data_IF_637890902159
#
_entry.id   IF_637890902159
#
_cell.length_a   1.000
_cell.length_b   1.000
_cell.length_c   1.000
_cell.angle_alpha   90.00
_cell.angle_beta   90.00
_cell.angle_gamma   90.00
#
_symmetry.space_group_name_H-M   'P 1'
#
loop_
_entity.id
_entity.type
_entity.pdbx_description
1 polymer ?
#
# COMPACT_ATOMS: atom_id res chain seq x y z
N UNK A 1 1.13 5.80 -26.69
CA UNK A 1 -0.14 6.80 -26.82
C UNK A 1 -1.28 6.29 -25.51
N UNK A 2 -1.36 7.72 -24.64
CA UNK A 2 -2.05 7.42 -23.48
C UNK A 2 -3.46 7.58 -23.77
N UNK A 3 -4.45 6.40 -23.47
CA UNK A 3 -5.50 6.01 -23.67
C UNK A 3 -6.26 7.09 -22.94
N UNK A 4 -7.29 7.75 -24.27
CA UNK A 4 -8.35 8.75 -23.64
C UNK A 4 -9.32 8.27 -22.95
N UNK A 5 -10.03 8.53 -21.45
CA UNK A 5 -11.05 8.17 -20.98
C UNK A 5 -11.86 8.72 -21.25
N UNK A 6 -13.13 7.60 -21.68
CA UNK A 6 -14.37 8.08 -21.04
C UNK A 6 -14.78 9.12 -20.36
N UNK A 7 -16.11 10.14 -20.40
CA UNK A 7 -16.75 10.38 -19.46
C UNK A 7 -17.03 10.48 -18.34
N UNK A 8 -17.39 8.32 -18.71
CA UNK A 8 -18.12 7.66 -17.74
C UNK A 8 -16.41 7.01 -16.60
N UNK A 9 -15.56 6.86 -17.03
CA UNK A 9 -14.20 6.43 -16.82
C UNK A 9 -13.84 7.41 -16.15
N UNK A 10 -13.62 8.80 -16.46
CA UNK A 10 -13.24 10.11 -15.64
C UNK A 10 -13.82 10.09 -14.36
N UNK A 11 -15.60 9.91 -14.78
CA UNK A 11 -16.42 10.11 -13.51
C UNK A 11 -16.10 9.44 -12.53
N UNK A 12 -15.59 7.54 -12.59
CA UNK A 12 -14.88 6.50 -11.61
C UNK A 12 -13.91 7.18 -11.28
N UNK A 13 -13.09 7.53 -12.11
CA UNK A 13 -11.44 8.01 -11.71
C UNK A 13 -12.09 9.18 -10.18
N UNK A 14 -12.72 9.72 -10.43
CA UNK A 14 -13.35 11.24 -9.56
C UNK A 14 -13.37 10.45 -8.34
N UNK A 15 -14.59 9.82 -8.55
CA UNK A 15 -15.23 8.67 -7.32
C UNK A 15 -14.34 7.61 -6.40
N UNK A 16 -13.28 7.44 -7.34
CA UNK A 16 -12.47 6.97 -6.51
C UNK A 16 -11.32 7.51 -5.64
N UNK A 17 -10.69 8.56 -6.42
CA UNK A 17 -10.04 9.38 -6.18
C UNK A 17 -10.78 10.08 -4.48
N UNK A 18 -11.96 10.61 -4.39
CA UNK A 18 -12.75 11.56 -3.52
C UNK A 18 -12.58 9.96 -2.28
N UNK A 19 -13.30 8.98 -2.66
CA UNK A 19 -13.10 7.68 -1.83
C UNK A 19 -12.16 7.73 -1.21
N UNK A 20 -11.02 7.35 -1.27
CA UNK A 20 -9.41 7.52 -1.46
C UNK A 20 -9.07 8.65 -0.23
N UNK A 21 -9.25 9.88 -0.45
CA UNK A 21 -9.07 10.78 0.13
C UNK A 21 -10.36 10.86 1.52
N UNK A 22 -11.10 10.62 1.49
CA UNK A 22 -11.96 10.42 2.77
C UNK A 22 -11.43 9.41 3.46
N UNK A 23 -10.82 8.09 2.97
CA UNK A 23 -10.09 6.86 3.66
C UNK A 23 -8.83 7.48 4.47
N UNK A 24 -8.17 8.23 3.76
CA UNK A 24 -6.89 9.42 4.25
C UNK A 24 -7.16 10.32 5.43
N UNK A 25 -8.54 10.70 5.50
CA UNK A 25 -8.70 11.82 6.50
C UNK A 25 -9.56 11.37 7.53
N UNK A 26 -9.81 9.71 7.61
CA UNK A 26 -10.44 9.13 8.95
C UNK A 26 -9.99 8.52 9.37
N UNK A 27 -8.23 8.20 8.62
CA UNK A 27 -7.25 7.42 9.35
C UNK A 27 -6.35 8.14 9.87
N UNK A 28 -6.37 7.83 11.48
CA UNK A 28 -5.25 8.58 12.61
C UNK A 28 -3.73 8.80 11.79
N UNK A 29 -2.93 9.34 12.07
CA UNK A 29 -1.75 9.18 12.02
C UNK A 29 -0.67 8.43 12.46
N UNK A 30 -1.46 7.64 13.66
CA UNK A 30 -1.11 5.94 13.98
C UNK A 30 -1.07 5.20 13.16
N UNK A 31 -1.98 5.15 13.02
CA UNK A 31 -2.27 3.81 11.86
C UNK A 31 -1.93 3.98 10.22
N UNK A 32 -1.20 5.13 9.87
CA UNK A 32 -0.96 5.69 8.81
C UNK A 32 0.44 5.16 8.73
N UNK A 33 0.66 5.41 9.90
CA UNK A 33 2.51 5.20 10.37
C UNK A 33 2.54 3.67 10.39
N UNK A 34 2.13 2.84 11.24
CA UNK A 34 1.97 1.11 11.13
C UNK A 34 1.90 0.76 10.05
N UNK A 35 0.56 0.94 8.84
CA UNK A 35 0.64 0.74 7.75
C UNK A 35 2.23 0.61 6.65
N UNK A 36 2.55 1.65 6.85
CA UNK A 36 3.66 2.64 6.26
C UNK A 36 5.13 1.50 6.81
N UNK A 37 5.22 1.62 7.91
CA UNK A 37 5.97 0.57 8.58
C UNK A 37 6.02 -0.86 8.14
N UNK A 38 4.71 -1.32 8.27
CA UNK A 38 4.78 -2.75 7.76
C UNK A 38 5.12 -2.98 6.49
N UNK A 39 4.46 -2.00 5.61
CA UNK A 39 4.97 -1.69 4.49
C UNK A 39 5.98 -2.43 3.61
N UNK A 40 7.49 -1.48 4.71
CA UNK A 40 8.53 -1.30 4.36
C UNK A 40 9.03 -2.27 4.94
N UNK A 41 8.80 -2.80 5.88
CA UNK A 41 9.37 -4.16 6.57
C UNK A 41 9.46 -5.46 5.53
N UNK A 42 8.22 -5.90 5.63
CA UNK A 42 7.71 -6.61 4.11
C UNK A 42 8.38 -6.49 3.25
N UNK A 43 8.22 -5.41 2.75
CA UNK A 43 9.44 -5.03 0.90
C UNK A 43 10.44 -5.45 1.22
N UNK A 44 11.52 -5.53 2.57
CA UNK A 44 12.85 -5.45 2.66
C UNK A 44 13.08 -6.88 3.67
N UNK A 45 12.25 -7.80 4.16
CA UNK A 45 12.03 -9.02 4.63
C UNK A 45 11.63 -10.20 3.69
N UNK A 46 10.63 -9.57 2.95
CA UNK A 46 10.12 -10.81 1.86
C UNK A 46 10.24 -9.79 -0.16
N UNK A 47 11.35 -10.68 -0.66
CA UNK A 47 11.02 -10.11 -2.18
C UNK A 47 9.72 -9.76 -2.29
N UNK A 48 8.92 -10.82 -2.18
CA UNK A 48 7.29 -10.41 -2.59
C UNK A 48 6.45 -10.47 -1.16
N UNK A 49 5.40 -9.84 -1.13
CA UNK A 49 3.91 -9.56 -0.60
C UNK A 49 2.94 -9.72 -1.03
N UNK A 50 2.12 -9.85 -0.37
CA UNK A 50 0.31 -9.45 -0.20
C UNK A 50 -0.39 -8.99 0.83
N UNK A 51 -1.60 -8.24 0.46
CA UNK A 51 -2.07 -7.26 1.32
C UNK A 51 -2.47 -8.51 2.79
N UNK A 52 -2.67 -9.64 2.12
CA UNK A 52 -3.00 -10.60 3.12
C UNK A 52 -1.56 -10.69 4.39
N UNK A 53 -0.58 -10.96 3.92
CA UNK A 53 0.65 -10.93 4.88
C UNK A 53 0.74 -9.57 5.50
N UNK A 54 0.33 -8.69 5.69
CA UNK A 54 0.08 -6.60 5.99
C UNK A 54 -1.45 -7.27 7.26
N UNK A 55 -1.84 -7.79 6.67
CA UNK A 55 -3.17 -8.09 7.28
C UNK A 55 -3.21 -8.76 9.27
N UNK A 56 -2.26 -9.91 8.51
CA UNK A 56 -1.96 -10.58 9.58
C UNK A 56 -0.93 -9.97 11.30
N UNK A 57 -0.57 -8.56 10.83
CA UNK A 57 0.60 -8.04 11.43
C UNK A 57 0.01 -6.53 11.66
N UNK A 58 -1.36 -6.53 11.04
CA UNK A 58 -1.49 -4.90 11.50
C UNK A 58 -3.01 -5.09 12.38
N UNK A 59 -2.91 -4.37 13.19
CA UNK A 59 -4.26 -4.28 14.10
C UNK A 59 -5.89 -4.07 13.07
N UNK A 60 -7.21 -4.21 13.64
CA UNK A 60 -8.03 -4.12 13.08
C UNK A 60 -8.34 -2.86 12.94
N UNK A 61 -7.34 -1.91 13.60
CA UNK A 61 -7.61 -0.05 13.32
C UNK A 61 -7.13 0.80 11.66
N UNK A 62 -7.51 -0.52 10.98
CA UNK A 62 -6.80 -0.14 9.57
C UNK A 62 -7.55 -0.53 8.63
N UNK A 63 -8.82 -0.68 9.18
CA UNK A 63 -9.75 -1.20 7.58
C UNK A 63 -10.25 -0.42 6.18
N UNK A 64 -9.18 0.01 5.47
CA UNK A 64 -9.68 1.01 4.48
C UNK A 64 -8.06 1.30 4.06
N UNK A 65 -7.20 1.83 4.92
CA UNK A 65 -5.85 2.84 4.76
C UNK A 65 -5.00 1.65 4.08
N UNK A 66 -4.53 0.36 4.16
CA UNK A 66 -3.77 -0.47 3.61
C UNK A 66 -4.28 -0.32 1.79
N UNK A 67 -5.35 -0.54 1.47
CA UNK A 67 -5.62 -0.38 -0.29
C UNK A 67 -5.19 1.48 -0.53
N UNK A 68 -5.38 2.15 0.42
CA UNK A 68 -4.50 3.39 -0.03
C UNK A 68 -3.53 3.65 -0.17
N UNK A 69 -2.71 3.01 1.10
CA UNK A 69 -1.02 2.96 1.38
C UNK A 69 -0.58 2.20 -0.11
N UNK A 70 -0.96 1.19 -0.48
CA UNK A 70 -0.80 0.26 -1.53
C UNK A 70 -0.68 1.15 -3.05
N UNK A 71 -1.95 1.99 -3.10
CA UNK A 71 -2.45 2.49 -4.56
C UNK A 71 -1.53 3.89 -4.54
N UNK A 72 -0.93 4.58 -3.42
CA UNK A 72 -0.01 5.51 -3.14
C UNK A 72 1.17 5.31 -3.74
N UNK A 73 2.01 3.88 -2.96
CA UNK A 73 3.35 3.58 -3.39
C UNK A 73 3.38 3.09 -4.72
N UNK A 74 2.77 2.34 -5.21
CA UNK A 74 2.40 1.94 -6.49
C UNK A 74 2.54 3.14 -7.55
N UNK A 75 1.63 4.06 -7.13
CA UNK A 75 1.90 5.88 -8.17
C UNK A 75 2.92 6.08 -7.96
N UNK A 76 3.84 6.23 -7.34
CA UNK A 76 4.79 6.55 -6.88
C UNK A 76 6.04 6.18 -7.27
N UNK A 77 6.09 4.83 -7.83
CA UNK A 77 6.56 3.80 -8.33
C UNK A 77 7.66 3.08 -6.95
N UNK A 78 7.31 3.36 -6.17
CA UNK A 78 7.66 2.71 -4.63
C UNK A 78 8.11 1.29 -4.67
N UNK A 79 6.81 0.66 -4.79
CA UNK A 79 6.59 -0.93 -5.41
C UNK A 79 5.69 -0.79 -6.70
N UNK A 80 6.12 -2.65 -7.37
CA UNK A 80 5.80 -3.06 -8.49
C UNK A 80 4.96 -4.21 -8.37
N UNK A 81 3.91 -4.25 -9.11
CA UNK A 81 3.52 -5.41 -9.40
C UNK A 81 4.48 -6.65 -10.01
N UNK A 82 4.35 -8.00 -9.40
CA UNK A 82 5.29 -9.08 -9.84
C UNK A 82 4.35 -9.48 -11.33
N UNK A 83 3.00 -9.59 -11.50
CA UNK A 83 2.05 -10.42 -12.77
C UNK A 83 1.21 -11.63 -11.46
N UNK A 84 1.42 -11.60 -10.50
CA UNK A 84 0.90 -12.89 -10.02
C UNK A 84 0.03 -12.55 -8.88
N UNK A 85 -1.14 -13.39 -8.33
CA UNK A 85 -2.36 -12.43 -8.05
C UNK A 85 -2.41 -13.51 -6.89
N UNK A 86 -2.87 -13.66 -5.27
CA UNK A 86 -3.09 -14.75 -4.67
C UNK A 86 -4.98 -14.66 -4.14
N UNK A 87 -5.42 -15.27 -3.69
CA UNK A 87 -6.82 -15.00 -3.03
C UNK A 87 -7.06 -14.25 -1.72
N UNK A 88 -7.74 -13.19 -1.42
CA UNK A 88 -8.01 -12.53 -0.27
C UNK A 88 -8.32 -13.85 0.66
N UNK A 89 -7.54 -13.75 1.91
CA UNK A 89 -8.11 -14.54 3.35
C UNK A 89 -9.01 -13.91 4.02
N UNK A 90 -8.92 -12.59 3.92
CA UNK A 90 -9.67 -11.63 4.80
C UNK A 90 -11.62 -11.83 4.22
N UNK A 91 -12.67 -11.90 5.84
CA UNK A 91 -13.71 -12.50 5.55
C UNK A 91 -14.64 -11.55 4.70
N UNK A 92 -14.79 -9.64 4.39
CA UNK A 92 -15.68 -9.33 3.24
C UNK A 92 -15.19 -9.09 2.39
N UNK A 93 -13.80 -9.74 1.83
CA UNK A 93 -13.41 -10.12 0.54
C UNK A 93 -12.68 -11.38 0.36
N UNK A 94 -13.59 -12.00 0.76
CA UNK A 94 -12.82 -13.82 0.71
C UNK A 94 -12.85 -14.12 -0.63
N UNK A 95 -11.52 -14.51 -1.24
CA UNK A 95 -11.49 -14.88 -2.78
C UNK A 95 -11.38 -13.83 -3.70
N UNK A 96 -11.51 -12.77 -3.56
CA UNK A 96 -10.88 -11.69 -4.07
C UNK A 96 -9.83 -11.36 -4.79
N UNK A 97 -9.25 -11.17 -5.96
CA UNK A 97 -7.93 -11.49 -6.03
C UNK A 97 -7.09 -10.17 -5.53
N UNK A 98 -5.75 -10.45 -5.01
CA UNK A 98 -5.21 -9.57 -4.55
C UNK A 98 -4.02 -9.50 -5.10
N UNK A 99 -3.61 -8.17 -5.50
CA UNK A 99 -1.59 -8.43 -6.29
C UNK A 99 -0.95 -8.91 -4.98
N UNK A 100 -0.10 -9.36 -6.06
CA UNK A 100 1.46 -9.62 -4.55
C UNK A 100 2.25 -8.57 -5.55
N UNK A 101 3.56 -8.19 -4.72
CA UNK A 101 3.83 -6.40 -4.71
C UNK A 101 5.81 -6.68 -4.29
N UNK A 102 6.35 -6.03 -5.07
CA UNK A 102 7.49 -6.03 -4.65
C UNK A 102 8.02 -4.79 -4.22
N UNK A 103 9.51 -4.45 -3.40
CA UNK A 103 10.08 -3.31 -3.79
C UNK A 103 10.39 -2.64 -5.10
N UNK A 104 10.38 -1.75 -5.52
CA UNK A 104 11.03 -1.35 -6.93
C UNK A 104 12.43 -0.76 -6.59
N UNK A 105 13.82 -1.20 -7.46
CA UNK A 105 14.60 -0.55 -7.49
C UNK A 105 14.72 1.23 -6.35
N UNK A 106 13.80 1.89 -6.85
CA UNK A 106 13.28 2.83 -6.11
C UNK A 106 13.19 2.98 -4.77
N UNK A 107 11.97 1.84 -4.83
CA UNK A 107 11.44 1.73 -3.19
C UNK A 107 12.79 1.15 -2.12
N UNK A 108 12.84 0.15 -3.02
CA UNK A 108 14.75 -0.39 -2.11
C UNK A 108 15.46 0.89 -1.40
N UNK A 109 16.45 1.69 -2.54
CA UNK A 109 17.29 2.89 -2.34
C UNK A 109 16.71 3.45 -1.35
N UNK A 110 14.98 3.83 -0.89
CA UNK A 110 14.20 4.94 0.36
C UNK A 110 14.64 3.82 1.38
N UNK A 111 14.12 2.54 1.17
CA UNK A 111 13.89 1.57 2.33
C UNK A 111 15.35 1.46 3.26
N UNK A 112 16.53 1.48 2.63
CA UNK A 112 17.86 1.59 2.93
C UNK A 112 18.21 2.99 3.55
N UNK A 113 17.89 4.24 3.21
CA UNK A 113 18.00 5.12 3.83
C UNK A 113 17.39 4.82 4.86
N UNK A 114 16.44 4.75 5.01
CA UNK A 114 15.17 4.82 6.25
C UNK A 114 16.07 3.57 7.54
N UNK A 115 16.41 2.27 7.00
CA UNK A 115 17.68 2.11 7.89
C UNK A 115 18.70 2.33 8.66
N UNK A 116 19.73 2.91 7.71
CA UNK A 116 20.50 3.88 7.64
C UNK A 116 20.78 5.00 8.64
N UNK A 117 19.55 5.45 9.05
CA UNK A 117 19.21 6.34 10.07
C UNK A 117 19.30 5.74 11.31
N UNK A 118 20.16 6.12 12.07
CA UNK A 118 20.12 5.76 13.53
C UNK A 118 19.43 6.76 14.34
N UNK A 119 19.32 5.96 15.52
CA UNK A 119 18.38 6.88 16.65
C UNK A 119 19.11 8.04 16.91
N UNK A 120 19.00 9.29 16.03
CA UNK A 120 19.77 10.67 16.69
C UNK A 120 18.34 11.08 17.17
N UNK A 121 17.44 11.01 18.04
CA UNK A 121 16.48 11.71 18.93
C UNK A 121 16.19 10.85 20.33
N UNK A 122 17.09 10.86 20.85
CA UNK A 122 17.49 11.25 22.01
C UNK A 122 18.05 11.59 23.51
N UNK A 123 18.55 12.69 23.22
CA UNK A 123 19.06 13.42 24.40
C UNK A 123 18.24 14.42 25.04
#
# INVERSE_FOLDING_TARGET
MTRRLTPAERLAATDKNTTLDSIVARTGDWDRFLVEQAIWHFGLACDEWSANDLRDILPELSHGYLGAAINSLRTAGLIEHTGDMVPSTSGPTHGHRLSVWRLSIKGLVIAETRRSRPKQAAA
#
